data_IF_208732019260
#
_entry.id   IF_208732019260
#
_cell.length_a   1.000
_cell.length_b   1.000
_cell.length_c   1.000
_cell.angle_alpha   90.00
_cell.angle_beta   90.00
_cell.angle_gamma   90.00
#
_symmetry.space_group_name_H-M   'P 1'
#
loop_
_entity.id
_entity.type
_entity.pdbx_description
1 polymer ?
#
# COMPACT_ATOMS: atom_id res chain seq x y z
N UNK A 1 56.79 -26.62 48.33
CA UNK A 1 55.54 -25.65 47.58
C UNK A 1 55.43 -25.31 46.42
N UNK A 2 55.15 -25.59 44.83
CA UNK A 2 53.75 -26.79 45.08
C UNK A 2 54.14 -27.42 43.77
N UNK A 3 54.27 -28.33 43.12
CA UNK A 3 53.83 -28.89 42.09
C UNK A 3 52.56 -28.41 41.52
N UNK A 4 52.66 -28.48 40.10
CA UNK A 4 51.33 -28.33 38.97
C UNK A 4 51.19 -29.88 38.45
N UNK A 5 49.71 -29.43 39.07
CA UNK A 5 49.31 -30.78 38.54
C UNK A 5 49.03 -31.30 37.16
N UNK A 6 49.60 -31.41 36.23
CA UNK A 6 48.70 -32.33 35.03
C UNK A 6 47.45 -32.96 35.51
N UNK A 7 46.38 -32.19 34.83
CA UNK A 7 45.13 -33.29 34.71
C UNK A 7 44.05 -32.13 33.85
N UNK A 8 44.30 -33.26 32.97
CA UNK A 8 42.52 -33.47 32.23
C UNK A 8 42.03 -31.89 31.87
N UNK A 9 42.80 -31.32 30.25
CA UNK A 9 41.83 -31.56 29.06
C UNK A 9 41.20 -32.66 28.80
N UNK A 10 40.11 -32.68 29.72
CA UNK A 10 38.67 -33.52 29.56
C UNK A 10 37.57 -32.35 30.28
N UNK A 11 37.83 -30.85 29.64
CA UNK A 11 36.95 -30.44 29.93
C UNK A 11 36.97 -29.24 28.72
N UNK A 12 36.81 -29.40 27.88
CA UNK A 12 36.78 -28.92 26.51
C UNK A 12 35.57 -29.37 25.29
N UNK A 13 35.11 -30.43 26.01
CA UNK A 13 34.04 -30.74 24.64
C UNK A 13 32.33 -30.92 24.85
N UNK A 14 32.53 -30.85 26.54
CA UNK A 14 30.74 -30.42 26.55
C UNK A 14 30.01 -29.31 26.62
N UNK A 15 30.78 -28.77 26.22
CA UNK A 15 30.32 -26.58 26.33
C UNK A 15 30.37 -26.27 24.82
N UNK A 16 30.32 -27.27 23.87
CA UNK A 16 30.12 -26.98 21.97
C UNK A 16 28.46 -27.45 22.14
N UNK A 17 27.60 -27.56 22.50
CA UNK A 17 26.55 -28.26 22.25
C UNK A 17 24.89 -27.66 22.96
N UNK A 18 24.99 -26.40 22.96
CA UNK A 18 23.99 -26.00 23.97
C UNK A 18 23.26 -24.84 23.00
N UNK A 19 23.81 -24.33 21.75
CA UNK A 19 23.06 -23.07 21.01
C UNK A 19 22.64 -23.47 19.69
N UNK A 20 21.95 -24.68 19.36
CA UNK A 20 20.99 -25.10 18.30
C UNK A 20 19.64 -25.01 18.89
N UNK A 21 19.17 -24.53 19.70
CA UNK A 21 17.71 -24.04 20.03
C UNK A 21 17.31 -22.62 20.80
N UNK A 22 17.75 -22.28 19.89
CA UNK A 22 16.43 -20.55 19.39
C UNK A 22 16.47 -20.13 18.18
N UNK A 23 15.39 -21.20 17.35
CA UNK A 23 13.79 -21.34 17.48
C UNK A 23 13.27 -20.28 17.07
N UNK A 24 12.99 -20.31 15.50
CA UNK A 24 12.72 -19.95 14.33
C UNK A 24 11.31 -18.81 15.12
N UNK A 25 11.75 -18.26 15.46
CA UNK A 25 10.62 -17.04 15.52
C UNK A 25 10.99 -16.25 14.22
N UNK A 26 10.66 -16.73 12.61
CA UNK A 26 10.75 -16.15 11.56
C UNK A 26 9.19 -14.85 12.05
N UNK A 27 9.44 -13.56 11.97
CA UNK A 27 8.97 -13.00 12.22
C UNK A 27 8.00 -12.67 11.19
N UNK A 28 6.47 -13.44 11.09
CA UNK A 28 5.78 -13.21 10.38
C UNK A 28 5.24 -12.03 10.63
N UNK A 29 5.95 -10.98 9.65
CA UNK A 29 5.00 -9.42 10.06
C UNK A 29 3.52 -9.68 9.73
N UNK A 30 2.98 -9.74 11.23
CA UNK A 30 1.40 -9.69 10.53
C UNK A 30 1.42 -8.04 10.08
N UNK A 31 0.92 -7.62 9.16
CA UNK A 31 0.80 -6.65 8.61
C UNK A 31 -0.47 -6.28 9.36
N UNK A 32 -0.39 -5.16 10.04
CA UNK A 32 -1.50 -5.05 11.34
C UNK A 32 -2.84 -4.15 10.31
N UNK A 33 -4.06 -4.68 9.79
CA UNK A 33 -5.18 -4.43 9.27
C UNK A 33 -4.83 -2.94 8.81
N UNK A 34 -4.44 -2.04 9.57
CA UNK A 34 -4.68 -0.35 9.91
C UNK A 34 -2.94 0.57 8.61
N UNK A 35 -2.22 -0.98 8.30
CA UNK A 35 -1.17 -0.32 7.34
C UNK A 35 -1.54 0.09 5.96
N UNK A 36 -2.37 -0.09 5.66
CA UNK A 36 -2.79 0.40 4.05
C UNK A 36 -3.06 1.66 4.19
N UNK A 37 -2.84 2.74 3.29
CA UNK A 37 -2.98 4.03 2.72
C UNK A 37 -4.37 4.39 2.79
N UNK A 38 -4.89 3.36 1.97
CA UNK A 38 -6.70 3.45 1.90
C UNK A 38 -7.61 3.29 3.17
N UNK A 39 -6.98 2.23 4.16
CA UNK A 39 -7.90 2.36 5.37
C UNK A 39 -7.20 3.76 6.07
N UNK A 40 -5.89 4.23 6.34
CA UNK A 40 -5.44 5.29 7.27
C UNK A 40 -6.37 6.34 6.67
N UNK A 41 -6.75 6.32 5.47
CA UNK A 41 -7.61 7.94 4.55
C UNK A 41 -8.27 7.77 4.41
N UNK A 42 -9.17 6.84 5.35
CA UNK A 42 -10.65 6.31 4.51
C UNK A 42 -11.61 7.69 5.21
N UNK A 43 -12.70 7.96 4.44
CA UNK A 43 -13.91 9.09 4.96
C UNK A 43 -14.68 8.51 5.12
N UNK A 44 -15.70 9.20 6.56
CA UNK A 44 -16.61 8.76 6.99
C UNK A 44 -17.74 8.74 5.62
N UNK A 45 -18.48 7.88 6.09
CA UNK A 45 -19.64 7.36 4.87
C UNK A 45 -20.70 8.99 4.83
N UNK A 46 -20.60 9.65 5.17
CA UNK A 46 -21.46 11.08 4.91
C UNK A 46 -20.33 11.93 3.94
N UNK A 47 -19.13 11.47 3.99
CA UNK A 47 -17.70 12.22 3.74
C UNK A 47 -17.80 11.88 2.39
N UNK A 48 -17.97 10.57 1.65
CA UNK A 48 -17.94 9.61 1.23
C UNK A 48 -18.43 10.05 -0.69
N UNK A 49 -18.18 10.72 -1.49
CA UNK A 49 -18.26 11.35 -2.56
C UNK A 49 -18.03 10.71 -4.07
N UNK A 50 -18.97 11.03 -4.82
CA UNK A 50 -18.46 10.75 -5.99
C UNK A 50 -18.11 11.95 -7.55
N UNK A 51 -17.07 11.75 -8.18
CA UNK A 51 -16.69 12.39 -8.86
C UNK A 51 -16.61 12.07 -10.48
N UNK A 52 -17.62 12.93 -11.43
CA UNK A 52 -17.54 12.04 -12.88
C UNK A 52 -16.45 13.31 -13.52
N UNK A 53 -15.98 12.55 -14.43
CA UNK A 53 -14.87 13.49 -15.40
C UNK A 53 -14.20 12.90 -16.21
N UNK A 54 -13.94 13.51 -16.97
CA UNK A 54 -12.45 12.58 -18.51
C UNK A 54 -11.16 12.79 -17.78
N UNK A 55 -10.67 11.00 -18.44
CA UNK A 55 -9.29 10.38 -18.20
C UNK A 55 -8.79 11.48 -18.91
N UNK A 56 -7.38 12.20 -18.40
CA UNK A 56 -6.68 12.96 -19.15
C UNK A 56 -5.47 12.29 -19.21
N UNK A 57 -4.86 11.54 -17.94
CA UNK A 57 -3.94 10.71 -17.87
C UNK A 57 -3.82 9.64 -17.37
N UNK A 58 -2.93 8.46 -17.72
CA UNK A 58 -3.33 7.02 -17.02
C UNK A 58 -2.07 6.70 -16.64
N UNK A 59 -1.12 6.66 -15.46
CA UNK A 59 -0.22 6.00 -14.84
C UNK A 59 0.00 4.64 -14.00
N UNK A 60 0.41 3.43 -14.90
CA UNK A 60 0.29 1.85 -14.52
C UNK A 60 1.24 2.22 -13.81
N UNK A 61 1.47 1.58 -12.17
CA UNK A 61 1.65 1.33 -11.23
C UNK A 61 1.75 -0.30 -10.83
N UNK A 62 1.63 -1.33 -11.44
CA UNK A 62 1.45 -2.53 -11.18
C UNK A 62 0.09 -3.20 -10.81
N UNK A 63 -0.47 -3.67 -9.66
CA UNK A 63 -1.97 -3.73 -8.95
C UNK A 63 -2.91 -2.30 -8.91
N UNK A 64 -2.50 -1.28 -9.22
CA UNK A 64 -2.73 0.05 -9.37
C UNK A 64 -2.63 0.93 -10.25
N UNK A 65 -3.71 1.73 -10.88
CA UNK A 65 -3.37 2.83 -11.89
C UNK A 65 -4.25 3.86 -11.13
N UNK A 66 -3.07 4.99 -11.74
CA UNK A 66 -3.08 6.41 -11.22
C UNK A 66 -4.11 6.74 -12.49
N UNK A 67 -4.88 7.68 -12.32
CA UNK A 67 -5.67 8.52 -13.24
C UNK A 67 -5.49 10.01 -12.91
N UNK A 68 -5.51 11.02 -13.81
CA UNK A 68 -6.33 12.45 -13.86
C UNK A 68 -7.07 12.52 -14.08
N UNK A 69 -7.90 12.92 -13.91
CA UNK A 69 -9.59 13.60 -14.02
C UNK A 69 -9.89 14.89 -13.91
N UNK A 70 -10.20 15.21 -15.23
CA UNK A 70 -10.90 16.70 -15.20
C UNK A 70 -12.46 16.62 -15.25
N UNK A 71 -12.71 17.17 -13.91
CA UNK A 71 -13.73 17.28 -14.02
C UNK A 71 -14.83 18.04 -14.83
N UNK A 72 -16.68 18.34 -14.84
CA UNK A 72 -16.98 19.40 -15.76
C UNK A 72 -16.38 20.52 -15.38
N UNK A 73 -16.21 21.18 -13.98
CA UNK A 73 -15.59 22.41 -13.77
C UNK A 73 -14.38 22.72 -14.20
N UNK A 74 -14.11 22.17 -14.57
CA UNK A 74 -12.46 22.29 -14.90
C UNK A 74 -11.00 21.78 -14.42
N UNK A 75 -11.60 21.38 -12.69
CA UNK A 75 -11.05 21.07 -11.85
C UNK A 75 -10.29 19.56 -12.26
N UNK A 76 -9.05 19.55 -11.52
CA UNK A 76 -8.54 18.01 -12.24
C UNK A 76 -7.73 17.55 -10.57
N UNK A 77 -8.11 16.08 -10.45
CA UNK A 77 -7.88 15.28 -9.94
C UNK A 77 -7.15 13.96 -9.79
N UNK A 78 -6.40 13.25 -9.04
CA UNK A 78 -5.63 12.91 -9.16
C UNK A 78 -6.36 11.16 -8.53
N UNK A 79 -7.01 10.47 -8.98
CA UNK A 79 -7.21 9.22 -8.56
C UNK A 79 -6.49 7.74 -8.64
N UNK A 80 -6.57 7.22 -7.76
CA UNK A 80 -5.83 6.29 -7.33
C UNK A 80 -7.30 4.97 -7.39
N UNK A 81 -7.24 3.76 -8.62
CA UNK A 81 -7.60 3.09 -8.33
C UNK A 81 -7.03 1.67 -8.56
N UNK A 82 -7.66 0.43 -8.48
CA UNK A 82 -7.19 -1.01 -8.95
C UNK A 82 -6.96 -1.17 -10.17
N UNK A 83 -5.94 -1.89 -10.78
CA UNK A 83 -5.77 -1.86 -12.28
C UNK A 83 -6.64 -2.57 -12.91
N UNK A 84 -7.55 -3.27 -12.35
CA UNK A 84 -8.61 -4.82 -12.30
C UNK A 84 -9.37 -4.27 -12.46
N UNK A 85 -10.26 -3.28 -11.64
CA UNK A 85 -11.87 -2.70 -11.56
C UNK A 85 -11.24 -1.34 -12.32
N UNK A 86 -10.59 -0.95 -13.42
CA UNK A 86 -10.32 0.33 -13.70
C UNK A 86 -11.32 0.50 -15.39
N UNK A 87 -12.07 1.14 -15.31
CA UNK A 87 -12.80 1.92 -16.45
C UNK A 87 -11.33 1.87 -17.38
N UNK A 88 -11.33 1.21 -18.68
CA UNK A 88 -10.79 1.49 -20.27
C UNK A 88 -11.20 3.24 -20.59
N UNK A 89 -12.87 3.40 -20.50
CA UNK A 89 -13.44 4.47 -20.91
C UNK A 89 -12.40 5.96 -20.83
N UNK A 90 -12.98 7.03 -21.38
CA UNK A 90 -11.93 8.01 -21.10
C UNK A 90 -12.90 8.74 -20.22
N UNK A 91 -14.58 8.80 -20.56
CA UNK A 91 -15.47 9.30 -19.78
C UNK A 91 -15.81 8.35 -18.44
N UNK A 92 -15.70 8.91 -17.20
CA UNK A 92 -15.52 7.94 -15.98
C UNK A 92 -16.15 8.47 -14.93
N UNK A 93 -16.66 7.86 -14.08
CA UNK A 93 -17.17 7.70 -12.83
C UNK A 93 -16.68 6.94 -11.17
N UNK A 94 -16.41 8.15 -11.02
CA UNK A 94 -15.45 7.69 -9.34
C UNK A 94 -16.25 7.88 -8.61
N UNK A 95 -16.32 6.38 -7.66
CA UNK A 95 -16.60 6.21 -5.87
C UNK A 95 -15.63 6.59 -5.31
N UNK A 96 -15.62 7.12 -4.32
CA UNK A 96 -14.33 8.20 -3.90
C UNK A 96 -14.85 7.60 -1.97
N UNK A 97 -14.03 6.82 -2.02
CA UNK A 97 -13.88 6.25 -0.17
C UNK A 97 -12.95 6.74 0.43
N UNK A 98 -11.72 7.18 -0.26
CA UNK A 98 -10.56 7.72 0.94
C UNK A 98 -9.79 9.00 0.13
N UNK A 99 -9.37 9.85 1.05
CA UNK A 99 -8.86 10.79 0.57
C UNK A 99 -7.52 11.09 1.24
N UNK A 100 -6.09 10.65 0.56
CA UNK A 100 -4.94 11.85 1.15
C UNK A 100 -4.88 13.01 0.78
N UNK A 101 -4.66 14.37 1.58
CA UNK A 101 -4.00 15.26 1.12
C UNK A 101 -2.78 15.38 0.92
N UNK A 102 -1.68 14.78 1.56
CA UNK A 102 -0.49 14.25 1.06
C UNK A 102 -0.03 13.01 0.92
N UNK A 103 0.20 12.65 -0.45
CA UNK A 103 0.28 11.03 -0.36
C UNK A 103 1.70 10.79 -1.68
N UNK A 104 2.84 10.54 -0.75
CA UNK A 104 4.13 9.84 -1.86
C UNK A 104 3.91 8.47 -2.16
N UNK A 105 4.06 8.23 -3.83
CA UNK A 105 3.83 7.18 -4.34
C UNK A 105 5.33 6.78 -4.29
N UNK A 106 5.76 5.27 -3.50
CA UNK A 106 6.87 4.74 -3.52
C UNK A 106 6.91 3.96 -4.76
N UNK A 107 6.25 4.01 -5.32
CA UNK A 107 5.83 2.68 -6.78
C UNK A 107 6.26 3.99 -8.46
N UNK A 108 6.15 5.06 -8.25
CA UNK A 108 5.66 5.96 -9.73
C UNK A 108 7.05 7.22 -8.71
N UNK A 109 7.92 7.09 -7.43
CA UNK A 109 8.82 8.04 -7.26
C UNK A 109 8.34 9.48 -7.05
N UNK A 110 7.04 9.77 -6.47
CA UNK A 110 6.23 10.75 -7.18
C UNK A 110 5.16 11.45 -5.55
N UNK A 111 4.93 12.74 -5.70
CA UNK A 111 3.72 12.85 -4.88
C UNK A 111 3.03 13.40 -5.26
N UNK A 112 1.59 13.41 -4.67
CA UNK A 112 0.38 13.62 -4.92
C UNK A 112 -0.10 14.51 -3.65
N UNK A 113 -1.06 15.81 -4.26
CA UNK A 113 -1.51 16.55 -2.75
C UNK A 113 -2.90 16.85 -4.18
N UNK A 114 -4.50 16.58 -3.74
CA UNK A 114 -4.79 15.39 -2.81
C UNK A 114 -4.64 14.24 -3.70
N UNK A 115 -4.33 12.95 -3.09
CA UNK A 115 -4.59 11.79 -4.36
C UNK A 115 -6.23 11.22 -3.24
N UNK A 116 -7.33 10.76 -4.29
CA UNK A 116 -8.42 10.14 -4.00
C UNK A 116 -8.03 9.00 -4.28
N UNK A 117 -8.66 8.49 -3.06
CA UNK A 117 -8.69 6.48 -3.11
C UNK A 117 -10.17 6.06 -3.98
N UNK A 118 -10.57 5.59 -5.09
CA UNK A 118 -12.08 4.56 -5.53
C UNK A 118 -11.84 3.84 -6.37
N UNK A 119 -12.94 3.22 -6.38
CA UNK A 119 -13.41 2.85 -7.89
C UNK A 119 -14.32 3.62 -8.93
N UNK A 120 -13.57 3.12 -10.02
CA UNK A 120 -13.75 3.79 -11.68
C UNK A 120 -14.44 2.61 -12.02
N UNK A 121 -15.39 3.43 -12.61
CA UNK A 121 -16.35 2.70 -13.66
C UNK A 121 -16.84 3.82 -14.93
N UNK A 122 -17.02 3.48 -16.14
CA UNK A 122 -17.55 4.45 -17.21
C UNK A 122 -18.78 4.73 -16.75
N UNK A 123 -18.60 6.41 -17.25
CA UNK A 123 -19.80 7.15 -16.92
C UNK A 123 -20.60 6.27 -17.53
N UNK A 124 -22.35 6.83 -17.08
CA UNK A 124 -23.65 6.26 -17.37
C UNK A 124 -23.76 6.95 -18.73
N UNK A 125 -23.89 5.97 -19.63
CA UNK A 125 -24.53 6.68 -21.16
C UNK A 125 -26.02 6.95 -20.73
N UNK A 126 -25.95 8.47 -20.92
CA UNK A 126 -27.62 9.13 -20.84
C UNK A 126 -28.49 8.28 -22.18
N UNK A 127 -29.00 7.64 -21.58
CA UNK A 127 -30.32 7.12 -22.87
C UNK A 127 -30.53 8.11 -23.25
N UNK A 128 -30.24 7.73 -24.56
CA UNK A 128 -30.75 9.37 -25.76
C UNK A 128 -32.43 8.42 -25.78
#
# INVERSE_FOLDING_TARGET
>A
MRHLPRMRRTLLILSMLSLLALGGAGWVQTRSPGDNPLSRHALAPSDQMRLTGFVEERLPAGSYLYLRVRAPDGSRHWVATLSTAASRESAVQVQVFARADDFHSRRLGRDFSPLLFGSVQAAPSASR
#
